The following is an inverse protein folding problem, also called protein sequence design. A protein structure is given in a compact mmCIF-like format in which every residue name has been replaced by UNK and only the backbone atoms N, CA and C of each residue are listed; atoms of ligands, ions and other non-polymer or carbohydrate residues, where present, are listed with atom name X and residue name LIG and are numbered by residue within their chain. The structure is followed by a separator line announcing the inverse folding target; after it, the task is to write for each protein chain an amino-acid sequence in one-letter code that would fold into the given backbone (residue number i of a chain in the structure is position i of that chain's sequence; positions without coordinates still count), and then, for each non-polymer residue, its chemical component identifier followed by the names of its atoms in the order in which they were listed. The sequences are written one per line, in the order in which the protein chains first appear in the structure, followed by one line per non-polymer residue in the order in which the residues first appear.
data_IF_975653652850
#
_entry.id   IF_975653652850
#
_cell.length_a   1.000
_cell.length_b   1.000
_cell.length_c   1.000
_cell.angle_alpha   90.00
_cell.angle_beta   90.00
_cell.angle_gamma   90.00
#
_symmetry.space_group_name_H-M   'P 1'
#
loop_
_entity.id
_entity.type
_entity.pdbx_description
1 polymer ?
#
# COMPACT_ATOMS: atom_id res chain seq x y z
N UNK A 1 14.48 5.93 7.88
CA UNK A 1 14.42 6.05 6.35
C UNK A 1 13.16 6.81 6.01
N UNK A 2 13.16 8.31 5.22
CA UNK A 2 11.70 8.37 5.18
C UNK A 2 11.55 8.29 3.74
N UNK A 3 10.54 7.75 3.38
CA UNK A 3 9.39 7.80 2.24
C UNK A 3 9.40 9.17 1.74
N UNK A 4 9.69 9.17 0.48
CA UNK A 4 9.49 10.35 -0.79
C UNK A 4 8.10 9.83 -1.25
N UNK A 5 7.74 10.90 -2.24
CA UNK A 5 6.11 10.87 -3.08
C UNK A 5 6.53 11.61 -3.82
N UNK A 6 6.32 11.08 -5.01
CA UNK A 6 6.31 11.76 -6.47
C UNK A 6 4.66 11.71 -7.06
N UNK A 7 4.18 12.85 -7.26
CA UNK A 7 2.70 12.89 -7.91
C UNK A 7 2.88 13.15 -8.79
N UNK A 8 2.97 12.74 -9.83
CA UNK A 8 2.26 13.24 -11.51
C UNK A 8 1.57 13.40 -12.09
N UNK A 9 0.29 13.21 -11.20
CA UNK A 9 -0.92 13.88 -11.92
C UNK A 9 -1.68 14.23 -10.48
N UNK A 10 -2.84 15.67 -10.67
CA UNK A 10 -3.78 15.84 -9.69
C UNK A 10 -4.45 14.89 -9.26
N UNK A 11 -5.05 13.69 -10.02
CA UNK A 11 -5.70 13.15 -9.68
C UNK A 11 -5.30 11.58 -9.22
N UNK A 12 -4.47 11.49 -8.82
CA UNK A 12 -3.20 10.65 -8.05
C UNK A 12 -3.01 10.54 -6.68
N UNK A 13 -4.34 10.52 -6.31
CA UNK A 13 -4.50 10.59 -4.61
C UNK A 13 -3.09 8.84 -4.10
N UNK A 14 -2.35 9.66 -3.43
CA UNK A 14 -1.87 9.07 -2.40
C UNK A 14 -1.79 9.65 -0.98
N UNK A 15 -1.60 8.62 -0.04
CA UNK A 15 -1.54 9.45 1.37
C UNK A 15 -0.63 7.84 2.14
N UNK A 16 0.45 9.29 3.09
CA UNK A 16 1.06 8.33 4.08
C UNK A 16 0.59 8.32 5.32
N UNK A 17 0.32 6.84 5.86
CA UNK A 17 -0.41 6.94 7.28
C UNK A 17 1.08 6.36 8.34
N UNK A 18 1.48 7.18 9.26
CA UNK A 18 2.24 7.02 10.37
C UNK A 18 1.40 5.85 11.55
N UNK A 19 1.87 4.83 11.58
CA UNK A 19 1.82 3.71 12.25
C UNK A 19 1.65 4.20 13.96
N UNK A 20 1.30 3.44 14.91
CA UNK A 20 1.57 3.85 16.24
C UNK A 20 3.46 3.12 16.53
N UNK A 21 3.77 2.11 15.88
CA UNK A 21 5.51 1.84 15.75
C UNK A 21 6.69 2.96 15.57
N UNK A 22 5.68 4.20 14.84
CA UNK A 22 6.22 5.32 14.17
C UNK A 22 6.94 4.57 12.44
N UNK A 23 5.99 3.83 12.20
CA UNK A 23 6.63 3.59 10.65
C UNK A 23 5.31 4.23 10.02
N UNK A 24 5.82 4.24 8.26
CA UNK A 24 5.13 4.70 7.21
C UNK A 24 4.53 3.83 6.55
N UNK A 25 3.52 4.18 6.32
CA UNK A 25 2.85 2.94 4.93
C UNK A 25 2.41 4.16 3.93
N UNK A 26 2.82 3.78 2.77
CA UNK A 26 2.52 4.71 1.81
C UNK A 26 1.45 3.59 1.17
N UNK A 27 0.03 4.24 0.79
CA UNK A 27 -0.78 4.04 0.28
C UNK A 27 -1.46 4.57 -0.93
N UNK A 28 -1.45 4.74 -2.21
CA UNK A 28 -1.73 4.99 -3.86
C UNK A 28 -2.53 4.12 -4.35
N UNK A 29 -3.35 4.72 -5.47
CA UNK A 29 -4.08 4.54 -6.11
C UNK A 29 -3.75 4.48 -7.32
N UNK A 30 -3.65 2.92 -8.41
CA UNK A 30 -3.17 2.95 -9.71
C UNK A 30 -3.81 1.95 -10.64
N UNK A 31 -3.38 1.40 -11.79
CA UNK A 31 -3.83 -0.09 -12.37
C UNK A 31 -2.69 -1.27 -12.59
N UNK A 32 -3.59 -2.29 -12.33
CA UNK A 32 -2.35 -3.07 -12.53
C UNK A 32 -1.78 -3.55 -14.18
N UNK A 33 -1.05 -5.00 -13.99
CA UNK A 33 -1.25 -5.08 -15.54
C UNK A 33 -1.81 -5.24 -16.26
N UNK A 34 -3.38 -5.72 -16.13
CA UNK A 34 -3.90 -6.28 -17.21
C UNK A 34 -4.93 -4.50 -17.25
N UNK A 35 -4.59 -3.46 -16.50
CA UNK A 35 -5.59 -2.35 -16.69
C UNK A 35 -6.15 -2.20 -15.48
N UNK A 36 -6.56 -3.31 -14.43
CA UNK A 36 -7.61 -3.30 -13.56
C UNK A 36 -7.19 -2.01 -12.51
N UNK A 37 -8.41 -1.07 -12.09
CA UNK A 37 -8.34 -0.64 -10.83
C UNK A 37 -7.31 -1.05 -9.67
N UNK A 38 -6.51 -0.71 -9.15
CA UNK A 38 -5.64 -1.23 -7.75
C UNK A 38 -5.24 -0.07 -7.13
N UNK A 39 -5.58 -0.33 -5.52
CA UNK A 39 -5.11 0.14 -3.92
C UNK A 39 -3.52 -0.67 -3.99
N UNK A 40 -2.66 0.19 -3.43
CA UNK A 40 -1.01 -0.30 -3.30
C UNK A 40 -1.59 0.35 -2.00
N UNK A 41 -0.61 -0.97 -0.98
CA UNK A 41 -0.08 -0.59 0.42
C UNK A 41 1.44 -1.26 0.07
N UNK A 42 2.52 0.26 0.59
CA UNK A 42 3.67 -0.38 0.26
C UNK A 42 4.71 0.30 1.52
N UNK A 43 5.67 -0.26 1.92
CA UNK A 43 6.76 -0.08 3.22
C UNK A 43 7.80 -0.94 2.92
N UNK A 44 8.84 -0.08 3.68
CA UNK A 44 9.98 -0.75 3.78
C UNK A 44 11.16 -1.04 4.83
N UNK A 45 11.25 -2.45 5.20
CA UNK A 45 11.72 -2.29 6.54
C UNK A 45 13.18 -3.51 6.13
N UNK A 46 14.25 -2.54 6.67
CA UNK A 46 15.26 -3.59 6.80
C UNK A 46 15.98 -3.21 5.56
N UNK A 47 15.58 -2.66 4.68
CA UNK A 47 16.29 -2.68 3.02
C UNK A 47 15.37 -3.54 2.44
N UNK A 48 13.88 -4.29 2.99
CA UNK A 48 12.94 -5.17 2.05
C UNK A 48 11.91 -3.84 1.99
N UNK A 49 11.17 -3.75 0.35
CA UNK A 49 10.25 -3.38 0.18
C UNK A 49 9.18 -4.26 0.25
N UNK A 50 8.15 -4.12 0.79
CA UNK A 50 6.88 -4.78 0.95
C UNK A 50 5.91 -4.33 -0.14
N UNK A 51 5.28 -4.27 -1.02
CA UNK A 51 3.98 -4.01 -1.11
C UNK A 51 2.67 -4.94 -1.79
N UNK A 52 1.92 -4.55 -1.42
CA UNK A 52 -0.05 -5.55 -1.65
C UNK A 52 -0.37 -4.29 -2.22
N UNK A 53 -1.08 -5.03 -3.38
CA UNK A 53 -2.00 -4.64 -4.53
C UNK A 53 -3.25 -5.51 -4.17
N UNK A 54 -4.51 -4.53 -3.74
CA UNK A 54 -5.41 -4.62 -3.81
C UNK A 54 -6.37 -4.21 -5.47
N UNK A 55 -6.38 -5.58 -6.45
CA UNK A 55 -6.82 -5.24 -7.95
C UNK A 55 -8.71 -5.54 -8.13
N UNK A 56 -9.29 -4.86 -8.55
CA UNK A 56 -10.90 -4.97 -8.81
C UNK A 56 -11.66 -4.47 -9.73
N UNK A 57 -11.54 -6.33 -9.99
CA UNK A 57 -12.14 -6.61 -11.52
C UNK A 57 -13.78 -6.41 -12.00
N UNK A 58 -14.35 -5.60 -11.79
CA UNK A 58 -15.24 -4.90 -11.99
C UNK A 58 -15.65 -3.63 -13.43
N UNK A 59 -16.05 -4.12 -14.01
CA UNK A 59 -15.94 -3.07 -15.32
C UNK A 59 -16.67 -2.63 -15.37
N UNK A 60 -17.86 -2.32 -14.13
CA UNK A 60 -18.72 -1.22 -14.29
C UNK A 60 -18.33 -0.48 -12.79
N UNK A 61 -18.00 -0.88 -11.86
CA UNK A 61 -17.74 -0.11 -10.54
C UNK A 61 -15.82 -0.44 -9.70
N UNK A 62 -15.09 -1.04 -10.64
CA UNK A 62 -13.66 -1.25 -10.52
C UNK A 62 -13.14 -0.06 -9.71
N UNK A 63 -13.08 1.35 -10.23
CA UNK A 63 -12.64 2.42 -9.92
C UNK A 63 -13.67 2.91 -8.38
N UNK A 64 -14.64 3.15 -8.26
CA UNK A 64 -15.59 3.60 -7.48
C UNK A 64 -14.71 2.18 -6.31
N UNK A 65 -15.14 1.21 -6.34
CA UNK A 65 -14.20 0.01 -4.87
C UNK A 65 -13.36 0.17 -4.68
N UNK A 66 -12.49 0.73 -5.41
CA UNK A 66 -10.54 1.04 -5.08
C UNK A 66 -10.89 2.45 -4.19
N UNK A 67 -11.52 3.50 -5.04
CA UNK A 67 -11.28 4.71 -4.23
C UNK A 67 -12.40 4.73 -3.22
N UNK A 68 -13.37 3.57 -2.51
CA UNK A 68 -14.03 3.62 -0.95
C UNK A 68 -12.87 2.58 -0.56
N UNK A 69 -12.44 1.47 -0.76
CA UNK A 69 -11.30 0.97 -0.32
C UNK A 69 -9.90 1.56 0.17
N UNK A 70 -9.30 2.44 -0.88
CA UNK A 70 -8.44 3.64 -0.52
C UNK A 70 -8.67 4.60 0.54
N UNK A 71 -10.30 4.73 0.87
CA UNK A 71 -10.94 5.94 1.48
C UNK A 71 -10.76 5.27 2.97
N UNK A 72 -11.24 3.84 3.10
CA UNK A 72 -11.24 2.99 4.09
C UNK A 72 -9.86 2.41 5.07
N UNK A 73 -8.66 2.82 4.42
CA UNK A 73 -7.10 2.37 4.66
C UNK A 73 -7.02 3.50 6.25
N UNK A 74 -6.97 3.44 7.01
CA UNK A 74 -6.68 3.93 8.35
C UNK A 74 -5.64 3.66 9.41
N UNK A 75 -5.64 3.89 10.24
CA UNK A 75 -4.45 3.41 11.20
C UNK A 75 -4.30 2.33 11.52
N UNK A 76 -5.64 1.87 11.50
CA UNK A 76 -5.69 0.65 12.22
C UNK A 76 -5.37 -0.96 11.27
N UNK A 77 -5.72 -0.52 9.66
CA UNK A 77 -5.44 -1.40 9.05
C UNK A 77 -4.02 -1.22 8.45
N UNK A 78 -3.18 -0.28 8.04
CA UNK A 78 -1.99 0.33 8.46
C UNK A 78 -1.41 -0.63 9.11
N UNK A 79 -1.49 -0.56 10.53
CA UNK A 79 -0.87 -1.24 11.06
C UNK A 79 -0.83 -2.85 11.47
N UNK A 80 -2.07 -3.18 10.71
CA UNK A 80 -2.23 -4.65 10.29
C UNK A 80 -1.23 -4.94 8.55
N UNK A 81 -1.57 -4.27 8.20
CA UNK A 81 -0.59 -4.11 7.14
C UNK A 81 1.80 -4.54 7.40
N UNK A 82 1.29 -3.39 8.36
CA UNK A 82 2.67 -2.92 8.69
C UNK A 82 3.45 -4.49 9.27
N UNK A 83 2.35 -5.09 10.16
CA UNK A 83 2.82 -6.58 11.03
C UNK A 83 2.85 -7.68 9.87
N UNK A 84 2.20 -7.62 8.90
CA UNK A 84 2.31 -8.39 7.83
C UNK A 84 3.62 -8.31 6.78
N UNK A 85 3.70 -6.89 6.89
CA UNK A 85 5.31 -6.92 5.98
C UNK A 85 6.46 -7.31 7.38
N UNK A 86 6.40 -7.06 8.45
CA UNK A 86 7.26 -7.32 9.71
C UNK A 86 7.71 -9.08 9.45
N UNK A 87 6.70 -9.72 9.53
CA UNK A 87 6.76 -10.95 9.18
C UNK A 87 6.97 -12.04 7.78
N UNK A 88 6.98 -10.88 6.53
CA UNK A 88 7.70 -11.03 5.32
C UNK A 88 8.89 -10.71 5.55
N UNK A 89 8.99 -9.53 5.80
CA UNK A 89 10.33 -9.30 5.82
C UNK A 89 12.07 -9.83 6.68
N UNK A 90 11.41 -10.39 7.79
CA UNK A 90 11.89 -11.48 9.17
C UNK A 90 12.12 -13.08 8.37
N UNK A 91 11.08 -13.21 7.76
CA UNK A 91 10.72 -14.46 6.97
C UNK A 91 12.34 -14.22 5.34
N UNK A 92 12.06 -13.84 4.90
CA UNK A 92 13.61 -13.19 3.67
C UNK A 92 14.79 -12.90 4.55
N UNK A 93 14.80 -12.59 5.53
CA UNK A 93 16.56 -12.43 6.11
C UNK A 93 16.73 -13.97 6.79
N UNK A 94 15.72 -14.49 7.44
CA UNK A 94 16.44 -15.98 7.91
C UNK A 94 17.18 -16.64 7.12
N UNK A 95 17.66 -16.26 5.84
CA UNK A 95 18.31 -17.48 5.24
C UNK A 95 19.84 -16.96 5.07
N UNK A 96 20.36 -16.88 5.74
CA UNK A 96 21.89 -16.76 6.15
C UNK A 96 22.61 -18.05 7.06
#
# INVERSE_FOLDING_TARGET
MGLTVYQSHEDDFAKIIRTESGRQILVFCGSDEEGNPEAVQMTCIDGVTVRIGASFNDDDAGYDKRDHFFESIDAAKAAAFEAMALGVAIGAGGNE
#
